data_IF_636877327076
#
_entry.id   IF_636877327076
#
_cell.length_a   1.000
_cell.length_b   1.000
_cell.length_c   1.000
_cell.angle_alpha   90.00
_cell.angle_beta   90.00
_cell.angle_gamma   90.00
#
_symmetry.space_group_name_H-M   'P 1'
#
loop_
_entity.id
_entity.type
_entity.pdbx_description
1 polymer ?
#
# COMPACT_ATOMS: atom_id res chain seq x y z
N UNK A 1 10.55 33.89 21.35
CA UNK A 1 9.48 33.98 20.11
C UNK A 1 9.07 32.58 20.20
N UNK A 2 7.37 32.68 20.26
CA UNK A 2 6.76 31.37 19.95
C UNK A 2 6.32 30.91 18.59
N UNK A 3 7.27 29.78 17.99
CA UNK A 3 6.93 28.98 17.24
C UNK A 3 5.79 28.66 17.03
N UNK A 4 4.90 29.36 15.89
CA UNK A 4 3.53 28.77 15.35
C UNK A 4 4.34 27.63 14.57
N UNK A 5 4.27 26.50 15.29
CA UNK A 5 3.64 25.35 14.33
C UNK A 5 2.39 25.79 13.86
N UNK A 6 2.79 26.33 12.21
CA UNK A 6 1.80 25.81 11.22
C UNK A 6 1.01 24.66 11.18
N UNK A 7 -0.24 24.97 10.73
CA UNK A 7 -1.13 23.09 10.75
C UNK A 7 -0.07 22.78 9.39
N UNK A 8 0.15 21.66 9.39
CA UNK A 8 0.67 20.56 8.41
C UNK A 8 -0.72 21.05 7.33
N UNK A 9 -0.58 21.02 6.24
CA UNK A 9 -1.48 21.16 5.10
C UNK A 9 -1.03 20.01 4.04
N UNK A 10 -2.18 18.79 3.29
CA UNK A 10 -1.32 17.97 2.67
C UNK A 10 -3.09 17.38 2.20
N UNK A 11 -2.75 18.71 0.58
CA UNK A 11 -3.53 18.49 -0.28
C UNK A 11 -3.58 17.22 -1.13
N UNK A 12 -2.94 16.56 -1.24
CA UNK A 12 -2.24 15.55 -2.19
C UNK A 12 -3.06 14.26 -1.44
N UNK A 13 -3.09 14.38 -0.14
CA UNK A 13 -3.79 13.36 1.16
C UNK A 13 -5.38 13.71 0.71
N UNK A 14 -5.52 14.84 0.95
CA UNK A 14 -6.86 14.78 1.03
C UNK A 14 -7.47 14.96 -0.53
N UNK A 15 -7.22 14.98 -1.42
CA UNK A 15 -8.08 15.26 -2.62
C UNK A 15 -7.67 13.55 -3.41
N UNK A 16 -6.20 13.19 -3.02
CA UNK A 16 -6.14 11.47 -3.88
C UNK A 16 -5.82 10.72 -3.47
N UNK A 17 -5.24 10.22 -2.10
CA UNK A 17 -4.98 9.70 -1.49
C UNK A 17 -6.45 9.28 -0.63
N UNK A 18 -7.20 9.84 -0.06
CA UNK A 18 -8.01 9.57 0.57
C UNK A 18 -9.28 9.41 -0.19
N UNK A 19 -9.88 9.65 -1.79
CA UNK A 19 -10.77 8.89 -2.79
C UNK A 19 -9.54 7.72 -3.16
N UNK A 20 -9.00 7.54 -3.03
CA UNK A 20 -7.94 6.01 -3.66
C UNK A 20 -8.22 5.00 -2.20
N UNK A 21 -7.74 5.60 -1.11
CA UNK A 21 -8.48 4.53 0.01
C UNK A 21 -10.10 4.19 0.07
N UNK A 22 -11.06 5.19 -0.03
CA UNK A 22 -12.49 4.51 -0.19
C UNK A 22 -12.11 3.53 -1.54
N UNK A 23 -12.06 3.68 -2.77
CA UNK A 23 -11.67 3.38 -3.94
C UNK A 23 -11.31 1.49 -3.07
N UNK A 24 -10.26 1.50 -2.70
CA UNK A 24 -9.36 0.39 -2.12
C UNK A 24 -10.52 -0.80 -1.60
N UNK A 25 -11.11 0.21 -0.24
CA UNK A 25 -12.09 -0.36 0.66
C UNK A 25 -13.10 -1.22 0.30
N UNK A 26 -13.44 -0.25 -0.92
CA UNK A 26 -15.11 -0.55 -1.93
C UNK A 26 -14.70 -1.93 -2.46
N UNK A 27 -13.59 -2.23 -3.23
CA UNK A 27 -12.92 -2.84 -4.05
C UNK A 27 -12.71 -4.66 -2.84
N UNK A 28 -11.96 -4.03 -1.53
CA UNK A 28 -11.99 -5.37 -0.62
C UNK A 28 -13.25 -6.03 -0.26
N UNK A 29 -14.47 -4.70 0.11
CA UNK A 29 -15.87 -5.40 0.29
C UNK A 29 -16.53 -5.95 -0.95
N UNK A 30 -15.86 -5.49 -1.80
CA UNK A 30 -16.96 -6.28 -3.46
C UNK A 30 -16.20 -7.48 -3.69
N UNK A 31 -14.53 -8.18 -2.94
CA UNK A 31 -14.47 -9.29 -3.32
C UNK A 31 -14.93 -10.18 -2.09
N UNK A 32 -14.91 -9.49 -1.09
CA UNK A 32 -15.55 -10.25 0.01
C UNK A 32 -17.00 -11.03 -0.37
N UNK A 33 -17.91 -9.99 -0.58
CA UNK A 33 -19.23 -9.67 -1.23
C UNK A 33 -19.46 -11.25 -2.55
N UNK A 34 -18.39 -11.08 -3.54
CA UNK A 34 -18.36 -11.64 -4.53
C UNK A 34 -18.43 -13.11 -3.88
N UNK A 35 -16.79 -13.65 -2.77
CA UNK A 35 -16.39 -14.47 -2.35
C UNK A 35 -17.76 -15.11 -2.11
N UNK A 36 -18.89 -14.70 -0.50
CA UNK A 36 -19.20 -15.06 0.10
C UNK A 36 -20.66 -15.86 -1.06
N UNK A 37 -20.96 -15.12 -1.66
CA UNK A 37 -22.42 -15.54 -3.09
C UNK A 37 -21.47 -16.46 -3.69
N UNK A 38 -20.04 -16.64 -3.85
CA UNK A 38 -19.38 -18.00 -4.96
C UNK A 38 -20.05 -18.76 -3.91
N UNK A 39 -19.68 -19.12 -2.93
CA UNK A 39 -19.42 -19.96 -2.15
C UNK A 39 -20.87 -20.35 -1.62
N UNK A 40 -22.31 -19.48 -1.34
CA UNK A 40 -23.21 -19.61 -1.37
C UNK A 40 -24.03 -20.23 -2.51
N UNK A 41 -23.59 -20.15 -3.86
CA UNK A 41 -23.98 -20.72 -5.28
C UNK A 41 -23.50 -21.89 -5.01
N UNK A 42 -22.34 -22.29 -5.08
CA UNK A 42 -21.88 -24.01 -4.89
C UNK A 42 -22.92 -24.60 -3.84
N UNK A 43 -23.14 -24.23 -2.38
CA UNK A 43 -24.24 -24.95 -2.10
C UNK A 43 -25.33 -25.17 -2.18
N UNK A 44 -26.41 -23.93 -2.46
CA UNK A 44 -27.58 -24.02 -3.37
C UNK A 44 -27.46 -25.14 -4.75
N UNK A 45 -26.51 -25.27 -5.84
CA UNK A 45 -26.51 -25.93 -6.59
C UNK A 45 -26.34 -27.76 -6.01
N UNK A 46 -25.53 -27.89 -5.13
CA UNK A 46 -25.15 -29.25 -4.59
C UNK A 46 -26.63 -29.50 -4.08
N UNK A 47 -27.54 -28.36 -3.54
CA UNK A 47 -28.57 -28.92 -2.60
C UNK A 47 -29.78 -29.20 -3.75
N UNK A 48 -29.58 -28.31 -4.23
CA UNK A 48 -30.70 -28.65 -5.80
C UNK A 48 -30.25 -29.51 -6.26
N UNK A 49 -29.75 -30.30 -6.65
CA UNK A 49 -29.13 -31.18 -7.56
C UNK A 49 -29.47 -32.53 -6.53
N UNK A 50 -29.18 -32.67 -5.22
CA UNK A 50 -29.83 -33.97 -4.39
C UNK A 50 -31.05 -34.03 -3.92
N UNK A 51 -31.71 -32.96 -3.33
CA UNK A 51 -32.62 -32.92 -2.81
C UNK A 51 -34.40 -32.37 -3.86
N UNK A 52 -34.13 -31.48 -4.48
CA UNK A 52 -35.32 -30.79 -5.15
C UNK A 52 -35.60 -30.67 -6.68
N UNK A 53 -35.76 -31.18 -7.25
CA UNK A 53 -36.44 -30.91 -8.38
C UNK A 53 -37.34 -29.56 -8.44
N UNK A 54 -37.28 -28.66 -7.72
CA UNK A 54 -38.30 -27.24 -8.01
C UNK A 54 -37.97 -26.24 -9.08
N UNK A 55 -38.28 -25.90 -10.02
CA UNK A 55 -38.39 -24.95 -10.99
C UNK A 55 -37.72 -23.39 -10.48
N UNK A 56 -38.33 -23.10 -9.52
CA UNK A 56 -37.99 -21.82 -8.69
C UNK A 56 -36.66 -21.97 -8.08
N UNK A 57 -36.27 -23.11 -7.64
CA UNK A 57 -35.08 -22.89 -6.73
C UNK A 57 -33.64 -23.03 -7.92
N UNK A 58 -33.87 -23.74 -9.12
CA UNK A 58 -33.64 -23.59 -10.40
C UNK A 58 -33.69 -21.98 -11.10
N UNK A 59 -34.08 -21.59 -11.32
CA UNK A 59 -34.40 -19.97 -11.59
C UNK A 59 -33.86 -19.03 -10.00
N UNK A 60 -34.18 -18.83 -9.29
CA UNK A 60 -33.27 -18.04 -7.79
C UNK A 60 -31.66 -18.30 -8.43
N UNK A 61 -30.92 -19.74 -8.30
CA UNK A 61 -29.58 -19.68 -8.83
C UNK A 61 -29.22 -19.11 -9.97
N UNK A 62 -30.07 -19.32 -11.17
CA UNK A 62 -29.62 -18.82 -12.03
C UNK A 62 -29.33 -17.19 -11.99
N UNK A 63 -30.18 -16.45 -11.51
CA UNK A 63 -30.37 -15.20 -11.14
C UNK A 63 -29.33 -14.97 -10.37
N UNK A 64 -28.93 -15.59 -9.24
CA UNK A 64 -27.95 -15.20 -8.07
C UNK A 64 -26.50 -15.14 -9.12
N UNK A 65 -26.16 -16.09 -10.17
CA UNK A 65 -25.36 -17.00 -10.50
C UNK A 65 -24.96 -15.38 -11.89
N UNK A 66 -25.75 -14.90 -12.78
CA UNK A 66 -25.88 -13.77 -13.15
C UNK A 66 -25.07 -12.55 -12.49
N UNK A 67 -26.00 -12.55 -11.40
CA UNK A 67 -25.55 -11.29 -10.26
C UNK A 67 -24.26 -11.55 -9.75
N UNK A 68 -23.66 -12.76 -9.42
CA UNK A 68 -22.55 -12.82 -9.03
C UNK A 68 -21.21 -12.43 -10.65
N UNK A 69 -21.49 -12.77 -11.90
CA UNK A 69 -21.04 -12.83 -12.83
C UNK A 69 -20.51 -10.86 -12.87
N UNK A 70 -21.84 -10.04 -13.19
CA UNK A 70 -21.60 -9.21 -13.08
C UNK A 70 -21.01 -8.34 -11.67
N UNK A 71 -21.02 -8.83 -10.72
CA UNK A 71 -20.30 -8.91 -9.49
C UNK A 71 -18.92 -8.58 -9.84
N UNK A 72 -18.17 -9.49 -10.49
CA UNK A 72 -16.74 -9.77 -10.70
C UNK A 72 -16.72 -9.43 -11.00
N UNK A 73 -17.11 -8.89 -13.02
CA UNK A 73 -16.91 -8.04 -13.99
C UNK A 73 -16.66 -6.66 -13.42
N UNK A 74 -17.85 -6.15 -12.31
CA UNK A 74 -17.35 -4.93 -12.07
C UNK A 74 -16.36 -4.40 -10.67
N UNK A 75 -15.81 -5.35 -10.21
CA UNK A 75 -14.38 -6.07 -9.57
C UNK A 75 -13.78 -5.77 -10.41
N UNK A 76 -13.09 -5.98 -11.23
CA UNK A 76 -12.20 -6.19 -12.43
C UNK A 76 -12.24 -4.67 -12.84
N UNK A 77 -13.05 -4.56 -13.62
CA UNK A 77 -13.13 -2.87 -13.40
C UNK A 77 -12.60 -2.04 -12.50
N UNK A 78 -13.47 -1.69 -11.62
CA UNK A 78 -12.87 -1.31 -10.32
C UNK A 78 -11.54 -1.56 -10.19
N UNK A 79 -10.59 -2.52 -9.96
CA UNK A 79 -9.45 -2.44 -9.96
C UNK A 79 -8.56 -2.23 -10.62
N UNK A 80 -8.84 -2.43 -12.08
CA UNK A 80 -8.44 -2.03 -13.10
C UNK A 80 -8.47 -0.43 -13.28
N UNK A 81 -9.26 0.23 -12.66
CA UNK A 81 -9.29 1.68 -12.70
C UNK A 81 -8.45 2.16 -11.35
N UNK A 82 -8.85 1.64 -10.06
CA UNK A 82 -7.92 1.92 -8.87
C UNK A 82 -6.18 2.15 -9.81
N UNK A 83 -5.78 1.00 -10.19
CA UNK A 83 -4.81 0.74 -10.48
C UNK A 83 -3.71 1.72 -11.34
N UNK A 84 -4.58 1.65 -12.83
CA UNK A 84 -4.25 2.32 -13.89
C UNK A 84 -4.55 4.02 -13.86
N UNK A 85 -5.49 4.56 -12.94
CA UNK A 85 -5.73 6.03 -13.00
C UNK A 85 -5.70 6.66 -11.40
N UNK A 86 -6.46 5.85 -10.23
CA UNK A 86 -6.07 6.27 -9.14
C UNK A 86 -5.11 6.82 -8.75
N UNK A 87 -4.26 5.41 -8.39
CA UNK A 87 -2.62 4.97 -7.75
C UNK A 87 -1.55 6.05 -8.50
N UNK A 88 -1.94 5.86 -9.62
CA UNK A 88 -0.63 6.48 -10.64
C UNK A 88 -0.97 8.56 -10.62
N UNK A 89 -1.76 8.58 -10.82
CA UNK A 89 -2.17 10.07 -10.64
C UNK A 89 -2.15 10.20 -9.17
N UNK A 90 -2.23 9.80 -7.99
CA UNK A 90 -1.52 10.04 -6.72
C UNK A 90 -0.17 10.13 -6.48
N UNK A 91 0.60 9.22 -6.70
CA UNK A 91 2.16 8.84 -6.84
C UNK A 91 2.23 10.15 -7.73
N UNK A 92 2.02 10.24 -9.13
CA UNK A 92 2.49 11.27 -9.65
C UNK A 92 2.69 12.91 -8.89
N UNK A 93 1.12 13.51 -8.74
CA UNK A 93 1.89 14.36 -7.61
C UNK A 93 2.44 14.51 -6.35
N UNK A 94 2.63 13.19 -5.54
CA UNK A 94 3.26 13.15 -4.35
C UNK A 94 4.68 13.26 -4.92
N UNK A 95 5.47 12.54 -6.02
CA UNK A 95 6.61 12.72 -6.71
C UNK A 95 7.00 14.53 -7.64
N UNK A 96 5.92 14.85 -7.79
CA UNK A 96 6.35 16.19 -8.31
C UNK A 96 6.24 17.61 -6.64
N UNK A 97 5.63 17.16 -5.64
CA UNK A 97 5.60 18.03 -4.67
C UNK A 97 7.12 17.57 -4.03
N UNK A 98 7.72 16.07 -4.32
CA UNK A 98 9.08 16.02 -3.12
C UNK A 98 9.95 16.81 -4.33
N UNK A 99 9.74 16.40 -5.85
CA UNK A 99 10.62 17.46 -6.52
C UNK A 99 11.12 18.59 -6.62
N UNK A 100 9.97 19.18 -6.26
CA UNK A 100 9.42 20.77 -5.81
C UNK A 100 10.20 21.02 -5.04
N UNK A 101 10.41 20.22 -3.63
CA UNK A 101 10.54 21.34 -2.76
C UNK A 101 11.83 20.60 -2.91
N UNK A 102 12.43 19.34 -3.16
CA UNK A 102 13.93 18.76 -3.12
C UNK A 102 14.76 20.14 -4.06
N UNK A 103 14.58 20.91 -4.95
CA UNK A 103 15.02 21.72 -5.83
C UNK A 103 14.69 22.67 -5.56
N UNK A 104 13.84 23.07 -5.02
CA UNK A 104 12.63 24.52 -4.95
C UNK A 104 12.65 24.69 -5.96
N UNK A 105 11.21 24.38 -7.09
CA UNK A 105 11.02 24.34 -8.55
C UNK A 105 9.43 24.66 -8.23
N UNK A 106 8.71 24.84 -9.58
CA UNK A 106 7.24 24.87 -8.95
C UNK A 106 6.75 23.76 -10.47
N UNK A 107 6.75 22.80 -10.09
CA UNK A 107 6.30 21.33 -11.16
C UNK A 107 4.45 21.05 -10.66
N UNK A 108 4.13 21.44 -9.96
CA UNK A 108 2.94 21.14 -9.23
C UNK A 108 2.12 22.39 -8.44
N UNK A 109 0.47 22.38 -8.40
CA UNK A 109 -0.21 23.47 -8.14
C UNK A 109 -0.24 22.67 -6.15
N UNK A 110 -0.68 21.21 -6.44
CA UNK A 110 -0.65 20.78 -4.95
C UNK A 110 0.55 20.54 -4.46
N UNK A 111 0.61 21.74 -3.45
CA UNK A 111 2.02 21.73 -2.93
C UNK A 111 1.46 21.00 -1.30
N UNK A 112 2.30 20.14 -0.18
CA UNK A 112 2.17 20.15 0.98
C UNK A 112 2.86 21.16 1.81
N UNK A 113 2.12 21.65 3.30
CA UNK A 113 3.34 21.98 4.29
C UNK A 113 3.43 21.68 5.44
N UNK A 114 4.75 22.00 5.84
CA UNK A 114 4.91 20.55 7.05
C UNK A 114 5.81 19.28 6.28
N UNK A 115 5.98 18.84 5.18
CA UNK A 115 6.50 18.01 5.16
C UNK A 115 7.57 18.37 4.09
N UNK A 116 8.66 17.22 4.09
CA UNK A 116 10.06 17.24 3.11
C UNK A 116 10.85 18.68 3.72
N UNK A 117 10.61 19.08 4.76
CA UNK A 117 11.49 20.60 5.54
C UNK A 117 12.69 19.95 5.88
N UNK A 118 13.60 19.53 5.26
CA UNK A 118 14.89 18.77 5.53
C UNK A 118 15.77 20.07 4.90
N UNK A 119 16.23 21.03 6.19
CA UNK A 119 16.74 21.96 5.62
C UNK A 119 18.72 22.01 5.79
N UNK A 120 18.14 21.67 4.54
CA UNK A 120 19.82 21.41 3.46
C UNK A 120 20.53 22.34 2.45
N UNK A 121 21.33 23.00 3.05
CA UNK A 121 22.18 24.47 1.73
C UNK A 121 21.97 23.56 0.45
N UNK A 122 21.98 22.61 0.12
CA UNK A 122 21.86 22.06 -1.23
C UNK A 122 21.40 21.11 -1.82
N UNK A 123 20.63 20.76 -3.04
CA UNK A 123 19.78 19.67 -3.13
C UNK A 123 19.83 18.63 -2.98
N UNK A 124 21.46 17.92 -2.87
CA UNK A 124 21.57 16.88 -3.16
C UNK A 124 21.49 16.20 -1.94
N UNK A 125 22.01 16.98 -0.30
CA UNK A 125 21.68 16.60 0.83
C UNK A 125 20.02 15.97 1.23
N UNK A 126 19.46 17.57 0.76
CA UNK A 126 17.86 17.19 0.70
C UNK A 126 17.10 16.50 0.01
N UNK A 127 17.52 15.68 -0.93
CA UNK A 127 17.27 14.75 -1.44
C UNK A 127 17.01 13.33 -0.51
N UNK A 128 18.76 13.38 -0.66
CA UNK A 128 19.21 12.16 0.70
C UNK A 128 18.21 11.70 1.93
N UNK A 129 18.07 13.20 2.60
CA UNK A 129 17.39 12.93 4.18
C UNK A 129 16.07 12.82 3.30
N UNK A 130 15.66 13.57 2.69
CA UNK A 130 13.88 13.47 2.54
C UNK A 130 13.41 11.79 2.00
N UNK A 131 14.21 11.44 1.55
CA UNK A 131 14.15 9.75 0.81
C UNK A 131 14.39 8.85 1.68
N UNK A 132 15.86 9.56 2.96
CA UNK A 132 15.47 8.63 4.15
C UNK A 132 14.86 8.94 5.08
N UNK A 133 14.17 9.76 5.54
CA UNK A 133 12.74 9.80 5.96
C UNK A 133 11.79 9.49 5.40
N UNK A 134 11.77 9.41 4.44
CA UNK A 134 10.30 8.80 3.89
C UNK A 134 10.20 7.10 4.00
N UNK A 135 11.88 6.28 3.60
CA UNK A 135 11.98 5.45 3.96
C UNK A 135 11.44 5.14 5.14
N UNK A 136 12.03 5.92 6.45
CA UNK A 136 11.63 5.80 7.94
C UNK A 136 10.23 5.06 7.83
N UNK A 137 9.75 6.14 7.48
CA UNK A 137 7.96 6.30 7.99
C UNK A 137 7.32 5.11 6.71
N UNK A 138 7.72 4.97 5.53
CA UNK A 138 7.63 3.66 4.88
C UNK A 138 7.63 2.57 5.46
N UNK A 139 8.95 2.56 6.39
CA UNK A 139 9.39 1.04 6.75
C UNK A 139 8.63 0.53 8.01
N UNK A 140 8.41 2.29 8.71
CA UNK A 140 7.49 1.74 9.87
C UNK A 140 6.06 1.48 9.78
N UNK A 141 5.51 2.34 8.95
CA UNK A 141 4.13 2.02 8.90
C UNK A 141 3.71 0.51 7.99
N UNK A 142 4.71 -0.01 6.78
CA UNK A 142 4.60 -1.64 6.64
C UNK A 142 4.71 -2.52 7.66
N UNK A 143 5.72 -2.43 8.77
CA UNK A 143 5.75 -3.40 9.42
C UNK A 143 4.92 -3.38 10.93
N UNK A 144 4.10 -2.17 10.46
CA UNK A 144 2.55 -1.96 11.91
C UNK A 144 1.38 -2.94 10.85
N UNK A 145 1.22 -2.45 9.71
CA UNK A 145 0.72 -3.26 9.17
C UNK A 145 0.95 -4.89 8.57
N UNK A 146 1.87 -5.30 8.57
CA UNK A 146 2.32 -6.75 7.83
C UNK A 146 1.64 -7.47 8.93
N UNK A 147 1.58 -7.51 10.14
CA UNK A 147 0.75 -8.36 11.54
C UNK A 147 -0.39 -8.72 11.01
N UNK A 148 -1.38 -7.84 10.71
CA UNK A 148 -2.84 -8.06 10.27
C UNK A 148 -2.89 -8.65 9.22
N UNK A 149 -1.98 -8.75 7.56
CA UNK A 149 -1.94 -9.08 6.76
C UNK A 149 -1.00 -10.76 6.66
N UNK A 150 -0.65 -11.13 7.48
CA UNK A 150 0.28 -12.17 8.21
C UNK A 150 -0.92 -12.91 8.58
N UNK A 151 -1.88 -12.60 9.92
CA UNK A 151 -2.45 -13.19 10.60
C UNK A 151 -3.93 -13.60 9.38
N UNK A 152 -4.28 -12.21 8.20
CA UNK A 152 -5.03 -12.82 7.58
C UNK A 152 -4.83 -13.55 6.44
N UNK A 153 -3.77 -13.59 6.05
CA UNK A 153 -3.25 -14.98 5.31
C UNK A 153 -2.78 -16.20 5.99
N UNK A 154 -2.47 -16.22 7.11
CA UNK A 154 -2.73 -17.98 7.85
C UNK A 154 -4.04 -18.17 8.12
N UNK A 155 -5.05 -17.57 8.65
CA UNK A 155 -6.29 -17.46 9.07
C UNK A 155 -6.93 -18.41 7.64
N UNK A 156 -7.08 -17.58 6.53
CA UNK A 156 -7.29 -18.60 4.70
C UNK A 156 -6.48 -19.51 4.76
N UNK A 157 -4.88 -19.97 5.15
CA UNK A 157 -4.20 -20.72 4.61
C UNK A 157 -5.10 -22.00 5.12
N UNK A 158 -4.96 -21.72 7.25
CA UNK A 158 -5.63 -22.76 7.85
C UNK A 158 -6.85 -23.37 7.42
N UNK A 159 -7.85 -22.22 6.92
CA UNK A 159 -9.32 -22.57 6.07
C UNK A 159 -9.28 -23.57 5.11
N UNK A 160 -8.27 -23.77 4.19
CA UNK A 160 -8.22 -24.23 3.00
C UNK A 160 -7.58 -25.71 3.14
N UNK A 161 -6.69 -25.57 4.52
CA UNK A 161 -5.69 -27.02 4.56
C UNK A 161 -6.81 -28.05 4.93
N UNK A 162 -8.00 -27.17 6.00
CA UNK A 162 -8.72 -27.88 6.78
C UNK A 162 -9.73 -28.29 5.99
N UNK A 163 -10.38 -27.54 4.28
CA UNK A 163 -11.36 -28.05 3.87
C UNK A 163 -10.73 -29.23 2.49
N UNK A 164 -9.20 -29.44 2.61
CA UNK A 164 -8.73 -30.36 1.77
C UNK A 164 -9.13 -31.82 2.78
N UNK A 165 -8.53 -31.52 3.92
CA UNK A 165 -8.48 -32.58 4.95
C UNK A 165 -10.04 -33.38 5.05
N UNK A 166 -10.47 -32.36 4.79
CA UNK A 166 -12.29 -32.73 5.41
C UNK A 166 -12.79 -34.54 4.18
N UNK A 167 -12.68 -35.48 4.44
CA UNK A 167 -12.87 -36.21 3.75
C UNK A 167 -14.45 -36.08 3.14
N UNK A 168 -14.81 -35.61 1.86
CA UNK A 168 -16.20 -35.32 1.48
C UNK A 168 -16.49 -33.90 0.25
N UNK A 169 -15.24 -33.06 0.99
CA UNK A 169 -15.17 -32.18 -0.13
C UNK A 169 -15.24 -32.18 -1.49
N UNK A 170 -16.26 -31.65 -2.01
CA UNK A 170 -16.23 -31.62 -3.48
C UNK A 170 -15.03 -30.35 -3.90
N UNK A 171 -14.51 -31.24 -5.68
CA UNK A 171 -13.72 -30.67 -6.35
C UNK A 171 -14.16 -29.50 -6.21
N UNK A 172 -15.36 -28.22 -6.33
CA UNK A 172 -15.82 -27.03 -6.85
C UNK A 172 -15.44 -26.17 -5.72
N UNK A 173 -15.76 -27.10 -4.33
CA UNK A 173 -15.45 -26.54 -3.36
C UNK A 173 -13.81 -25.98 -3.18
N UNK A 174 -13.34 -27.35 -3.31
CA UNK A 174 -11.51 -26.84 -3.41
C UNK A 174 -11.12 -25.59 -4.48
N UNK A 175 -11.89 -25.84 -5.51
CA UNK A 175 -11.47 -24.85 -6.59
C UNK A 175 -12.03 -23.57 -5.95
N UNK A 176 -13.30 -23.18 -5.66
CA UNK A 176 -13.28 -22.12 -5.38
C UNK A 176 -12.60 -21.26 -4.09
N UNK A 177 -12.19 -22.41 -2.74
CA UNK A 177 -11.47 -21.67 -1.79
C UNK A 177 -9.92 -21.00 -2.35
N UNK A 178 -9.07 -22.36 -2.99
CA UNK A 178 -8.27 -22.03 -3.90
C UNK A 178 -7.98 -20.68 -4.51
N UNK A 179 -9.13 -20.26 -5.22
CA UNK A 179 -9.57 -18.98 -5.97
C UNK A 179 -9.10 -17.80 -4.93
N UNK A 180 -9.85 -17.80 -4.00
CA UNK A 180 -9.72 -16.43 -3.20
C UNK A 180 -8.33 -16.72 -1.96
N UNK A 181 -7.44 -17.90 -1.50
CA UNK A 181 -6.49 -18.13 -1.82
C UNK A 181 -5.49 -17.67 -2.40
N UNK A 182 -5.25 -17.56 -3.58
CA UNK A 182 -4.43 -17.19 -4.11
C UNK A 182 -4.63 -16.17 -5.25
N UNK A 183 -5.37 -15.33 -4.95
CA UNK A 183 -6.49 -14.19 -5.52
C UNK A 183 -4.88 -13.05 -4.92
N UNK A 184 -5.45 -11.81 -5.46
CA UNK A 184 -4.65 -10.55 -5.26
C UNK A 184 -4.62 -9.93 -4.00
N UNK A 185 -5.81 -10.29 -3.52
CA UNK A 185 -6.40 -9.69 -2.24
C UNK A 185 -5.61 -10.21 -0.85
N UNK A 186 -5.54 -11.60 -0.89
CA UNK A 186 -4.65 -12.17 0.42
C UNK A 186 -3.35 -12.62 0.40
N UNK A 187 -2.74 -13.71 -0.87
CA UNK A 187 -1.64 -14.31 -0.43
C UNK A 187 -0.68 -13.49 -1.69
N UNK A 188 -1.15 -12.94 -2.54
CA UNK A 188 -0.20 -12.17 -3.60
C UNK A 188 0.12 -10.69 -2.88
N UNK A 189 -0.93 -10.09 -2.24
CA UNK A 189 -1.03 -9.15 -1.18
C UNK A 189 0.18 -9.15 -0.19
N UNK A 190 0.03 -10.12 0.61
CA UNK A 190 1.37 -10.53 1.63
C UNK A 190 2.47 -10.64 0.90
N UNK A 191 2.44 -11.39 0.01
CA UNK A 191 3.86 -11.37 -0.60
C UNK A 191 4.82 -10.32 -1.19
N UNK A 192 3.46 -9.51 -1.82
CA UNK A 192 4.56 -8.04 -2.36
C UNK A 192 4.29 -7.28 -0.82
N UNK A 193 4.22 -7.47 0.25
CA UNK A 193 4.33 -6.51 1.61
C UNK A 193 5.36 -7.58 2.03
N UNK A 194 5.45 -8.32 2.13
CA UNK A 194 7.20 -9.00 2.83
C UNK A 194 8.28 -8.50 1.92
N UNK A 195 8.32 -8.47 -0.10
CA UNK A 195 9.04 -7.62 -0.39
C UNK A 195 8.99 -6.29 -0.63
N UNK A 196 8.24 -5.43 -0.46
CA UNK A 196 8.37 -4.08 -0.24
C UNK A 196 9.15 -3.69 1.18
N UNK A 197 8.45 -4.44 2.46
CA UNK A 197 9.17 -4.21 3.74
C UNK A 197 10.66 -4.25 3.57
N UNK A 198 11.26 -6.03 2.80
CA UNK A 198 12.77 -5.74 2.80
C UNK A 198 13.41 -4.69 1.57
N UNK A 199 12.47 -4.65 0.41
CA UNK A 199 13.33 -3.45 -0.05
C UNK A 199 13.36 -2.19 0.97
N UNK A 200 12.32 -1.53 1.34
CA UNK A 200 12.51 -0.60 2.33
C UNK A 200 13.45 -0.74 3.73
N UNK A 201 13.91 -1.93 4.11
CA UNK A 201 14.61 -1.61 5.04
C UNK A 201 15.94 -1.76 4.30
N UNK A 202 16.10 -2.14 3.38
CA UNK A 202 17.44 -2.36 2.98
C UNK A 202 17.77 -1.31 2.04
N UNK A 203 17.01 -0.55 1.28
CA UNK A 203 17.35 1.01 0.95
C UNK A 203 17.46 1.81 1.87
N UNK A 204 16.72 2.05 3.36
CA UNK A 204 16.96 2.65 4.09
C UNK A 204 18.52 2.56 4.79
N UNK A 205 18.38 1.25 5.09
CA UNK A 205 20.26 1.24 5.38
C UNK A 205 21.29 1.79 4.37
N UNK A 206 21.15 1.22 3.02
CA UNK A 206 22.28 1.78 2.30
C UNK A 206 22.52 3.77 2.03
N UNK A 207 20.77 4.09 2.08
CA UNK A 207 20.97 5.33 1.95
C UNK A 207 21.61 6.11 3.28
N UNK A 208 21.54 5.63 4.48
CA UNK A 208 21.78 5.80 5.91
C UNK A 208 23.04 6.09 5.96
N UNK A 209 23.80 4.90 5.30
CA UNK A 209 25.06 4.49 5.22
C UNK A 209 25.89 5.67 3.98
N UNK A 210 25.00 5.88 3.15
CA UNK A 210 25.82 7.09 2.47
C UNK A 210 25.66 8.19 2.77
N UNK A 211 24.50 8.78 3.19
CA UNK A 211 24.52 9.82 4.21
C UNK A 211 25.63 10.34 5.05
N UNK A 212 26.29 9.29 5.86
CA UNK A 212 27.26 8.98 7.03
C UNK A 212 28.53 9.07 6.25
N UNK A 213 28.88 9.16 4.48
CA UNK A 213 29.83 9.17 3.93
C UNK A 213 30.17 10.63 3.84
N UNK A 214 31.38 10.88 3.70
CA UNK A 214 32.08 12.68 3.98
C UNK A 214 32.42 12.81 2.71
N UNK A 215 31.10 12.89 1.59
CA UNK A 215 31.18 12.62 0.28
C UNK A 215 31.26 14.56 0.17
N UNK A 216 31.73 15.05 -1.31
CA UNK A 216 31.06 16.31 -1.55
C UNK A 216 29.45 16.26 -1.79
N UNK A 217 28.93 17.80 -2.26
CA UNK A 217 27.36 17.87 -2.00
C UNK A 217 27.45 17.44 -3.69
N UNK A 218 27.96 17.36 -4.54
CA UNK A 218 28.35 16.97 -6.37
C UNK A 218 28.43 15.32 -6.08
N UNK A 219 29.25 14.86 -5.46
CA UNK A 219 29.92 13.62 -5.69
C UNK A 219 28.39 12.57 -4.50
N UNK A 220 27.61 12.84 -4.11
CA UNK A 220 26.61 13.01 -3.33
C UNK A 220 25.32 12.93 -4.40
N UNK A 221 25.06 13.74 -4.72
CA UNK A 221 23.77 13.77 -6.08
C UNK A 221 23.47 12.76 -6.45
N UNK A 222 24.57 11.68 -7.34
CA UNK A 222 23.80 10.55 -8.26
C UNK A 222 23.15 9.69 -6.89
N UNK A 223 23.92 9.29 -5.79
CA UNK A 223 23.75 8.64 -5.19
C UNK A 223 22.36 9.02 -4.48
N UNK A 224 21.80 10.33 -4.26
CA UNK A 224 20.65 10.95 -3.78
C UNK A 224 19.47 10.35 -4.52
N UNK A 225 19.81 10.66 -6.05
CA UNK A 225 18.84 10.60 -7.35
C UNK A 225 18.86 9.11 -7.76
N UNK A 226 19.61 8.08 -6.88
CA UNK A 226 19.33 6.26 -7.34
C UNK A 226 18.93 6.14 -6.27
N UNK A 227 18.69 6.54 -4.82
CA UNK A 227 17.74 5.93 -3.60
C UNK A 227 16.24 6.15 -3.81
N UNK A 228 16.47 7.67 -4.70
CA UNK A 228 14.50 8.45 -4.53
C UNK A 228 14.39 7.58 -5.70
N UNK A 229 15.00 7.13 -6.82
CA UNK A 229 14.43 6.53 -7.89
C UNK A 229 14.13 5.04 -7.44
N UNK A 230 14.99 4.42 -6.83
CA UNK A 230 14.52 3.03 -6.08
C UNK A 230 13.74 3.24 -5.45
N UNK A 231 13.51 3.97 -4.82
CA UNK A 231 12.45 4.61 -3.87
C UNK A 231 10.96 4.66 -4.32
N UNK A 232 10.87 5.52 -4.98
CA UNK A 232 9.64 5.60 -6.07
C UNK A 232 9.19 4.37 -7.11
N UNK A 233 10.38 4.02 -7.71
CA UNK A 233 10.05 2.23 -8.03
C UNK A 233 9.63 1.09 -8.03
N UNK A 234 10.17 1.12 -6.55
CA UNK A 234 9.85 -0.01 -5.60
C UNK A 234 8.67 0.06 -5.39
N UNK A 235 7.94 1.13 -4.33
CA UNK A 235 6.83 1.42 -3.87
C UNK A 235 5.58 1.60 -4.99
N UNK A 236 6.36 2.26 -6.32
CA UNK A 236 5.37 1.95 -7.53
C UNK A 236 4.81 0.67 -7.92
N UNK A 237 6.02 -0.44 -7.94
CA UNK A 237 5.94 -2.08 -8.26
C UNK A 237 5.06 -2.70 -7.04
N UNK A 238 5.27 -2.33 -6.12
CA UNK A 238 4.44 -2.82 -4.69
C UNK A 238 2.79 -2.56 -5.01
N UNK A 239 2.47 -1.28 -5.28
CA UNK A 239 1.11 -0.78 -5.72
C UNK A 239 0.40 -1.05 -4.56
N UNK A 240 0.98 -1.04 -3.02
CA UNK A 240 0.47 -1.31 -2.07
C UNK A 240 0.10 0.34 -1.42
N UNK A 241 -1.11 0.51 -1.15
CA UNK A 241 -1.48 1.97 -0.36
C UNK A 241 -0.89 1.83 1.37
N UNK A 242 -0.56 2.83 1.74
CA UNK A 242 -0.02 2.56 2.96
C UNK A 242 -1.23 3.27 3.67
N UNK A 243 -1.57 2.51 4.76
CA UNK A 243 -2.83 3.24 5.56
C UNK A 243 -2.86 4.22 6.45
N UNK A 244 -3.52 5.82 5.73
CA UNK A 244 -3.23 6.67 6.41
C UNK A 244 -3.30 6.47 8.12
N UNK A 245 -4.74 6.08 8.11
CA UNK A 245 -5.10 5.60 9.82
C UNK A 245 -3.36 4.88 10.70
N UNK A 246 -2.71 4.08 10.10
CA UNK A 246 -1.93 3.58 10.47
C UNK A 246 -0.51 4.78 10.56
N UNK A 247 -0.39 4.91 9.50
CA UNK A 247 0.62 6.75 9.26
C UNK A 247 0.30 7.62 10.38
N UNK A 248 -0.94 8.03 10.80
CA UNK A 248 -1.17 9.10 11.50
C UNK A 248 -1.12 8.91 13.31
N UNK A 249 -0.87 7.79 13.45
CA UNK A 249 -1.37 6.84 14.34
C UNK A 249 0.23 6.84 15.17
N UNK A 250 0.89 6.27 13.94
CA UNK A 250 2.56 6.50 14.06
C UNK A 250 2.96 8.02 13.98
N UNK A 251 2.99 8.62 13.14
CA UNK A 251 3.70 9.74 13.18
C UNK A 251 3.78 10.89 14.05
N UNK A 252 3.73 10.89 15.38
CA UNK A 252 4.34 11.21 16.20
C UNK A 252 5.44 10.73 16.70
N UNK A 253 5.59 9.37 17.00
CA UNK A 253 6.48 8.96 17.45
C UNK A 253 7.72 8.54 16.18
N UNK A 254 7.47 8.66 14.96
CA UNK A 254 8.03 8.49 13.28
C UNK A 254 8.96 10.28 13.55
N UNK A 255 8.31 11.21 13.63
CA UNK A 255 8.96 12.54 13.82
C UNK A 255 9.66 12.87 15.03
N UNK A 256 9.41 12.12 16.55
CA UNK A 256 10.76 11.84 17.13
C UNK A 256 11.81 10.90 16.88
N UNK A 257 11.54 9.88 16.22
CA UNK A 257 12.60 9.04 15.78
C UNK A 257 13.30 9.83 14.64
N UNK A 258 12.62 10.48 13.99
CA UNK A 258 13.04 11.56 12.67
C UNK A 258 14.47 12.22 13.41
N UNK A 259 13.94 13.10 14.17
CA UNK A 259 15.35 14.22 14.91
C UNK A 259 16.04 13.62 15.41
N UNK A 260 16.02 12.11 16.24
CA UNK A 260 17.34 11.39 16.73
C UNK A 260 17.89 10.98 15.24
N UNK A 261 17.54 10.60 14.77
CA UNK A 261 18.62 10.23 13.29
C UNK A 261 19.19 11.35 13.01
N UNK A 262 18.48 12.44 12.47
CA UNK A 262 18.55 13.54 12.02
C UNK A 262 19.93 14.13 12.79
N UNK A 263 20.22 13.98 14.11
CA UNK A 263 21.11 14.77 15.05
C UNK A 263 22.29 13.77 14.83
N UNK A 264 22.26 12.68 14.62
CA UNK A 264 23.48 11.48 14.32
C UNK A 264 23.65 11.56 13.16
N UNK A 265 23.46 12.33 11.97
CA UNK A 265 23.90 12.62 11.10
C UNK A 265 24.92 13.70 10.89
N UNK A 266 26.12 13.14 10.52
CA UNK A 266 27.34 14.08 10.45
C UNK A 266 27.11 15.69 9.23
N UNK A 267 25.58 15.54 8.85
CA UNK A 267 25.19 16.27 7.89
C UNK A 267 23.78 16.83 8.22
N UNK A 268 23.27 16.68 9.21
CA UNK A 268 22.49 17.12 9.55
C UNK A 268 22.27 18.52 11.03
N UNK A 269 23.50 18.96 11.07
CA UNK A 269 23.67 19.72 11.76
C UNK A 269 24.58 20.97 11.54
N UNK A 270 24.73 21.70 10.73
CA UNK A 270 24.88 22.99 10.65
C UNK A 270 24.56 24.00 10.73
N UNK A 271 23.89 24.27 12.23
CA UNK A 271 23.17 25.66 12.58
C UNK A 271 24.08 26.46 12.16
N UNK A 272 23.99 27.07 11.68
CA UNK A 272 24.46 29.42 11.16
C UNK A 272 23.63 30.05 12.08
#
# INVERSE_FOLDING_TARGET
MTNTEGKKEDPISENLYNPLEKAEEVSERLFLAITVMSLLLIVLTEVISTQFNHKELQTITSVLLVLNIIAIASSVALNLFIRLKLFPRAEDARRKDFVSKAFNVHLTSLRTKGYYNNEGHHPSTRIGLSVLENLLYTKRVLQSMIITIRIQALGWLIIFVSIILIRGSSLEVIYAISLVVFSENILVKWARMEWILDKAEKLFDDTYRILQLKLSDDELLPYAIDAFVDYEKDKATASILSSSKVFNKLQPSLDEEWEKIKTNLSRGITKS
#
